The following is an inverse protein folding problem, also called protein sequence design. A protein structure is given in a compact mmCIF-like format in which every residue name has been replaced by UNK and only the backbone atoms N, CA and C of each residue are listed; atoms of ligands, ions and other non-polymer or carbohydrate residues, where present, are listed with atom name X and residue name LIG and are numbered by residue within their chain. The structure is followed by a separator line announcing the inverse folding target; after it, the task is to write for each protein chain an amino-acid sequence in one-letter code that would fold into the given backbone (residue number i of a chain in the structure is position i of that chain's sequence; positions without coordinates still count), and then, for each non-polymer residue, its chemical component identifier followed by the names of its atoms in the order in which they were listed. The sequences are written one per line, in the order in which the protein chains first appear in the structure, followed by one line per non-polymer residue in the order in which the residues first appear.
data_IF_316308576273
#
_entry.id   IF_316308576273
#
_cell.length_a   1.000
_cell.length_b   1.000
_cell.length_c   1.000
_cell.angle_alpha   90.00
_cell.angle_beta   90.00
_cell.angle_gamma   90.00
#
_symmetry.space_group_name_H-M   'P 1'
#
loop_
_entity.id
_entity.type
_entity.pdbx_description
1 polymer ?
#
# COMPACT_ATOMS: atom_id res chain seq x y z
N UNK A 1 3.93 -28.49 -10.69
CA UNK A 1 4.35 -27.30 -11.53
C UNK A 1 4.17 -26.51 -10.70
N UNK A 2 5.54 -25.32 -11.25
CA UNK A 2 5.79 -24.12 -10.86
C UNK A 2 4.56 -23.32 -10.56
N UNK A 3 3.05 -23.36 -11.26
CA UNK A 3 2.15 -22.39 -11.13
C UNK A 3 1.13 -22.80 -9.64
N UNK A 4 1.26 -24.34 -9.75
CA UNK A 4 0.25 -24.62 -7.84
C UNK A 4 1.51 -24.16 -7.11
N UNK A 5 3.02 -23.67 -7.07
CA UNK A 5 4.15 -23.99 -6.00
C UNK A 5 3.57 -22.27 -6.13
N UNK A 6 3.54 -21.29 -6.87
CA UNK A 6 3.22 -20.24 -6.60
C UNK A 6 2.07 -19.58 -5.67
N UNK A 7 0.96 -20.36 -6.64
CA UNK A 7 -0.26 -20.95 -5.31
C UNK A 7 -0.05 -20.65 -3.77
N UNK A 8 0.68 -22.04 -3.79
CA UNK A 8 1.37 -22.09 -2.26
C UNK A 8 1.39 -21.12 -1.63
N UNK A 9 2.39 -20.34 -2.37
CA UNK A 9 3.40 -19.41 -1.77
C UNK A 9 2.47 -18.22 -1.64
N UNK A 10 1.26 -17.48 -2.60
CA UNK A 10 0.51 -16.81 -2.26
C UNK A 10 -0.43 -17.14 -0.91
N UNK A 11 -0.88 -18.57 -0.89
CA UNK A 11 -1.63 -18.47 0.20
C UNK A 11 -1.07 -18.82 1.25
N UNK A 12 0.60 -19.15 1.58
CA UNK A 12 1.08 -18.89 2.72
C UNK A 12 1.31 -17.32 3.00
N UNK A 13 1.49 -16.74 2.23
CA UNK A 13 1.56 -14.95 2.31
C UNK A 13 0.56 -14.28 2.76
N UNK A 14 -0.90 -14.51 2.80
CA UNK A 14 -2.18 -14.41 2.82
C UNK A 14 -2.50 -14.84 4.26
N UNK A 15 -2.20 -16.03 4.22
CA UNK A 15 -2.86 -16.92 5.37
C UNK A 15 -2.04 -17.16 6.64
N UNK A 16 -0.22 -16.65 6.65
CA UNK A 16 0.38 -17.25 7.89
C UNK A 16 0.79 -15.92 7.88
N UNK A 17 2.01 -15.04 7.23
CA UNK A 17 2.51 -13.87 7.22
C UNK A 17 3.04 -12.86 5.80
N UNK A 18 2.78 -12.30 5.55
CA UNK A 18 2.67 -11.43 4.85
C UNK A 18 4.00 -10.89 4.58
N UNK A 19 5.07 -12.00 4.78
CA UNK A 19 6.44 -11.77 4.29
C UNK A 19 7.12 -11.37 3.14
N UNK A 20 7.86 -10.49 2.87
CA UNK A 20 8.26 -10.66 1.50
C UNK A 20 8.83 -11.29 0.57
N UNK A 21 9.54 -12.05 1.56
CA UNK A 21 10.28 -13.14 0.91
C UNK A 21 9.41 -14.09 0.61
N UNK A 22 8.29 -14.57 0.98
CA UNK A 22 7.31 -15.78 0.58
C UNK A 22 6.86 -15.00 -0.62
N UNK A 23 6.55 -13.69 -0.72
CA UNK A 23 6.16 -12.70 -2.06
C UNK A 23 7.59 -12.67 -3.12
N UNK A 24 8.30 -12.69 -2.61
CA UNK A 24 9.27 -13.22 -3.61
C UNK A 24 9.60 -14.47 -4.23
N UNK A 25 9.41 -15.40 -3.40
CA UNK A 25 8.99 -16.76 -3.63
C UNK A 25 8.07 -17.12 -4.70
N UNK A 26 6.95 -16.65 -4.48
CA UNK A 26 5.98 -16.69 -5.30
C UNK A 26 5.84 -15.78 -6.60
N UNK A 27 6.80 -14.87 -6.96
CA UNK A 27 7.04 -14.27 -8.14
C UNK A 27 7.71 -15.18 -9.18
N UNK A 28 8.96 -15.52 -8.25
CA UNK A 28 9.91 -16.25 -9.29
C UNK A 28 9.20 -18.15 -9.32
N UNK A 29 8.38 -18.31 -8.65
CA UNK A 29 7.66 -19.98 -8.89
C UNK A 29 6.94 -19.49 -10.04
N UNK A 30 5.82 -18.07 -10.08
CA UNK A 30 5.02 -17.68 -11.46
C UNK A 30 6.16 -17.52 -12.46
N UNK A 31 7.14 -16.69 -12.23
CA UNK A 31 8.36 -15.85 -13.71
C UNK A 31 8.26 -17.88 -14.43
N UNK A 32 8.39 -19.20 -13.55
CA UNK A 32 8.79 -20.27 -13.45
C UNK A 32 7.84 -20.73 -14.58
N UNK A 33 6.86 -20.88 -14.24
CA UNK A 33 5.49 -21.37 -14.78
C UNK A 33 4.75 -20.58 -16.11
N UNK A 34 5.51 -19.16 -16.65
CA UNK A 34 5.47 -18.77 -17.70
C UNK A 34 6.34 -19.60 -18.92
N UNK A 35 7.29 -20.09 -18.19
CA UNK A 35 8.27 -21.06 -19.62
C UNK A 35 8.07 -22.47 -20.03
N UNK A 36 6.82 -22.87 -18.90
CA UNK A 36 6.00 -24.23 -19.40
C UNK A 36 5.10 -23.60 -20.22
N UNK A 37 4.93 -24.17 -21.08
CA UNK A 37 4.07 -24.18 -22.64
C UNK A 37 2.45 -24.49 -22.31
N UNK A 38 2.59 -24.92 -21.41
CA UNK A 38 1.05 -25.73 -21.24
C UNK A 38 0.64 -24.67 -19.76
N UNK A 39 1.11 -24.16 -18.63
CA UNK A 39 1.32 -23.05 -17.34
C UNK A 39 0.42 -22.05 -18.28
N UNK A 40 1.58 -21.79 -19.45
CA UNK A 40 1.96 -20.29 -20.11
C UNK A 40 0.41 -20.21 -20.83
N UNK A 41 -0.62 -21.05 -21.20
CA UNK A 41 -2.23 -21.00 -21.14
C UNK A 41 -2.95 -21.20 -20.35
N UNK A 42 -2.84 -20.88 -19.06
CA UNK A 42 -3.68 -20.95 -17.95
C UNK A 42 -4.25 -19.35 -17.57
N UNK A 43 -5.36 -18.90 -17.59
CA UNK A 43 -5.86 -17.61 -17.29
C UNK A 43 -5.27 -17.58 -16.13
N UNK A 44 -5.54 -18.62 -14.81
CA UNK A 44 -5.48 -18.39 -13.99
C UNK A 44 -3.88 -17.85 -13.07
N UNK A 45 -3.09 -18.54 -13.97
CA UNK A 45 -1.96 -18.43 -13.36
C UNK A 45 -1.60 -16.93 -13.83
N UNK A 46 -1.70 -15.97 -14.65
CA UNK A 46 -1.70 -14.67 -15.13
C UNK A 46 -2.77 -13.84 -14.28
N UNK A 47 -3.70 -14.23 -13.56
CA UNK A 47 -4.50 -13.65 -12.67
C UNK A 47 -4.55 -13.41 -10.97
N UNK A 48 -3.93 -14.86 -10.80
CA UNK A 48 -3.08 -15.24 -9.30
C UNK A 48 -1.78 -14.44 -9.42
N UNK A 49 -0.79 -14.47 -10.26
CA UNK A 49 0.05 -13.20 -10.65
C UNK A 49 -0.39 -11.66 -10.60
N UNK A 50 -1.22 -11.49 -11.48
CA UNK A 50 -2.10 -10.01 -11.36
C UNK A 50 -2.17 -9.11 -9.61
N UNK A 51 -2.81 -10.55 -9.08
CA UNK A 51 -3.03 -10.33 -7.19
C UNK A 51 -2.10 -10.05 -6.69
N UNK A 52 -1.10 -10.92 -6.98
CA UNK A 52 0.70 -10.68 -6.14
C UNK A 52 1.05 -9.37 -6.53
N UNK A 53 1.16 -8.94 -7.36
CA UNK A 53 1.57 -7.72 -8.11
C UNK A 53 1.03 -6.17 -7.70
N UNK A 54 -0.49 -6.44 -7.76
CA UNK A 54 -0.91 -5.45 -7.28
C UNK A 54 -1.49 -5.50 -6.23
N UNK A 55 -1.02 -6.40 -4.83
CA UNK A 55 -0.09 -6.36 -3.68
C UNK A 55 0.73 -5.52 -3.18
N UNK A 56 1.80 -6.07 -4.57
CA UNK A 56 3.05 -5.71 -4.05
C UNK A 56 3.15 -4.13 -4.55
N UNK A 57 1.61 -3.54 -5.52
CA UNK A 57 1.91 -2.18 -5.46
C UNK A 57 2.84 -2.13 -7.17
N UNK A 58 3.32 -2.79 -7.26
CA UNK A 58 3.97 -2.82 -8.97
C UNK A 58 2.13 -3.04 -10.26
N UNK A 59 1.55 -1.81 -10.05
CA UNK A 59 0.40 -1.51 -11.04
C UNK A 59 0.36 -1.85 -12.35
N UNK A 60 1.84 -1.35 -13.13
CA UNK A 60 1.61 -2.00 -14.18
C UNK A 60 1.56 -3.53 -14.97
N UNK A 61 2.58 -4.32 -14.14
CA UNK A 61 2.12 -5.45 -14.43
C UNK A 61 1.14 -6.27 -14.15
N UNK A 62 0.37 -5.79 -12.87
CA UNK A 62 -0.63 -6.02 -12.33
C UNK A 62 -1.84 -5.97 -13.34
N UNK A 63 -2.20 -4.75 -14.29
CA UNK A 63 -2.94 -4.35 -15.60
C UNK A 63 -2.60 -5.49 -16.49
N UNK A 64 -1.36 -5.63 -16.68
CA UNK A 64 -0.60 -6.64 -18.39
C UNK A 64 -1.09 -7.76 -17.72
N UNK A 65 -1.08 -8.34 -16.40
CA UNK A 65 -1.96 -9.70 -15.85
C UNK A 65 -2.80 -10.08 -15.89
N UNK A 66 -3.50 -9.20 -15.48
CA UNK A 66 -4.97 -9.07 -15.56
C UNK A 66 -5.43 -9.01 -17.35
N UNK A 67 -4.71 -8.34 -18.07
CA UNK A 67 -5.32 -8.06 -19.73
C UNK A 67 -5.06 -9.28 -20.09
N UNK A 68 -3.79 -10.03 -19.87
CA UNK A 68 -3.43 -11.30 -20.55
C UNK A 68 -4.32 -12.49 -20.29
N UNK A 69 -5.07 -12.46 -18.93
CA UNK A 69 -5.73 -13.61 -18.55
C UNK A 69 -6.99 -13.47 -18.97
N UNK A 70 -7.31 -12.08 -19.41
CA UNK A 70 -8.60 -11.61 -20.12
C UNK A 70 -8.77 -12.35 -22.03
N UNK A 71 -7.74 -12.54 -21.85
CA UNK A 71 -7.63 -12.83 -23.61
C UNK A 71 -7.41 -13.95 -23.79
N UNK A 72 -7.22 -15.04 -22.58
CA UNK A 72 -6.82 -16.15 -22.56
C UNK A 72 -8.03 -16.96 -22.23
N UNK A 73 -8.80 -16.39 -21.10
CA UNK A 73 -10.31 -16.65 -21.13
C UNK A 73 -11.43 -15.48 -21.20
N UNK A 74 -11.77 -15.00 -22.63
CA UNK A 74 -12.69 -14.03 -22.61
C UNK A 74 -13.98 -13.79 -21.13
N UNK A 75 -15.28 -15.14 -21.64
CA UNK A 75 -16.03 -15.50 -20.88
C UNK A 75 -15.34 -15.00 -19.18
N UNK A 76 -14.27 -15.99 -18.42
CA UNK A 76 -14.10 -15.20 -17.28
C UNK A 76 -14.07 -13.47 -16.19
N UNK A 77 -14.91 -13.41 -15.72
CA UNK A 77 -15.20 -12.04 -15.48
C UNK A 77 -14.08 -11.64 -14.14
N UNK A 78 -13.53 -12.58 -13.66
CA UNK A 78 -12.51 -12.33 -12.12
C UNK A 78 -11.89 -11.00 -12.68
N UNK A 79 -10.59 -11.86 -13.99
CA UNK A 79 -9.77 -10.67 -14.10
C UNK A 79 -10.24 -9.57 -14.84
N UNK A 80 -11.79 -8.96 -15.28
CA UNK A 80 -12.01 -7.85 -16.10
C UNK A 80 -12.54 -7.43 -14.81
N UNK A 81 -12.89 -7.63 -13.55
CA UNK A 81 -13.41 -7.17 -12.91
C UNK A 81 -12.42 -6.48 -12.20
N UNK A 82 -11.24 -6.77 -11.60
CA UNK A 82 -10.20 -6.87 -11.06
C UNK A 82 -9.15 -5.70 -11.96
N UNK A 83 -9.56 -5.57 -13.27
CA UNK A 83 -8.41 -5.18 -14.23
C UNK A 83 -9.54 -3.38 -13.85
N UNK A 84 -10.76 -3.49 -14.25
CA UNK A 84 -11.47 -1.97 -14.14
C UNK A 84 -11.42 -1.32 -12.30
N UNK A 85 -11.42 -2.45 -11.26
CA UNK A 85 -11.27 -1.86 -9.61
C UNK A 85 -9.56 -1.24 -10.27
N UNK A 86 -8.64 -1.66 -10.37
CA UNK A 86 -7.47 -1.38 -10.83
C UNK A 86 -7.65 -0.25 -11.08
N UNK A 87 -7.75 0.31 -12.35
CA UNK A 87 -7.49 1.32 -13.00
C UNK A 87 -8.63 2.75 -12.49
N UNK A 88 -10.14 2.12 -11.69
CA UNK A 88 -10.52 3.21 -11.02
C UNK A 88 -9.74 3.67 -9.73
N UNK A 89 -8.96 2.41 -9.08
CA UNK A 89 -8.59 2.77 -8.18
C UNK A 89 -7.12 3.70 -8.00
N UNK A 90 -6.11 3.69 -9.82
CA UNK A 90 -5.35 4.02 -9.67
C UNK A 90 -5.99 5.47 -10.24
N UNK A 91 -6.43 5.71 -11.18
CA UNK A 91 -7.30 7.20 -11.77
C UNK A 91 -7.42 7.55 -10.80
N UNK A 92 -8.23 7.54 -9.39
CA UNK A 92 -8.60 7.85 -8.47
C UNK A 92 -7.65 8.23 -7.19
N UNK A 93 -6.14 7.39 -7.31
CA UNK A 93 -5.22 8.18 -6.46
C UNK A 93 -4.45 9.27 -7.30
N UNK A 94 -4.05 8.95 -8.71
CA UNK A 94 -3.69 9.80 -9.24
C UNK A 94 -4.04 11.05 -9.28
N UNK A 95 -5.66 11.46 -9.35
CA UNK A 95 -6.23 12.43 -9.02
C UNK A 95 -6.58 13.05 -7.55
N UNK A 96 -6.01 12.36 -6.54
CA UNK A 96 -6.28 12.32 -5.00
C UNK A 96 -4.98 13.19 -4.91
N UNK A 97 -3.79 12.59 -5.30
CA UNK A 97 -2.68 13.21 -5.23
C UNK A 97 -2.18 14.38 -5.79
N UNK A 98 -2.57 14.52 -7.14
CA UNK A 98 -2.30 15.87 -7.60
C UNK A 98 -3.34 17.16 -7.79
N UNK A 99 -4.92 16.67 -7.07
CA UNK A 99 -5.54 17.60 -6.62
C UNK A 99 -5.57 18.13 -4.80
N UNK A 100 -4.59 17.12 -4.45
CA UNK A 100 -4.67 17.79 -2.57
C UNK A 100 -5.80 17.26 -2.07
N UNK A 101 -6.41 16.31 -2.43
CA UNK A 101 -7.98 16.55 -2.21
C UNK A 101 -8.58 17.26 -2.77
N UNK A 102 -8.46 18.51 -3.55
CA UNK A 102 -9.20 19.07 -3.98
C UNK A 102 -9.32 20.56 -3.11
N UNK A 103 -8.58 20.77 -1.87
CA UNK A 103 -8.46 21.28 -0.74
C UNK A 103 -7.54 22.61 -1.52
N UNK A 104 -8.38 23.75 -0.70
CA UNK A 104 -7.61 25.27 -1.21
C UNK A 104 -6.59 25.16 -0.92
N UNK A 105 -5.46 25.87 -1.49
CA UNK A 105 -4.30 26.07 -1.38
C UNK A 105 -4.22 27.08 -0.23
N UNK A 106 -4.65 27.87 0.14
CA UNK A 106 -5.06 28.52 1.71
C UNK A 106 -5.34 27.68 2.82
N UNK A 107 -5.93 27.02 2.48
CA UNK A 107 -6.34 26.08 3.49
C UNK A 107 -5.21 24.88 4.17
N UNK A 108 -4.83 24.36 2.71
CA UNK A 108 -3.61 23.91 2.79
C UNK A 108 -2.51 24.22 3.71
N UNK A 109 -1.89 25.59 3.29
CA UNK A 109 -1.19 26.34 4.08
C UNK A 109 -1.62 26.27 5.70
N UNK A 110 -2.45 26.74 6.15
CA UNK A 110 -2.99 26.56 7.11
C UNK A 110 -3.14 25.00 7.64
N UNK A 111 -3.57 23.87 7.59
CA UNK A 111 -3.40 23.17 7.87
C UNK A 111 -2.13 22.36 8.11
N UNK A 112 -0.91 22.76 7.03
CA UNK A 112 0.48 22.20 7.43
C UNK A 112 1.07 23.10 8.46
N UNK A 113 0.50 24.62 8.48
CA UNK A 113 1.66 25.62 9.37
C UNK A 113 1.11 25.05 11.26
N UNK A 114 -0.41 24.07 11.17
CA UNK A 114 -1.02 23.92 12.09
C UNK A 114 -0.54 22.27 13.15
N UNK A 115 0.74 22.12 11.86
CA UNK A 115 1.14 21.19 12.46
C UNK A 115 2.44 21.10 13.35
N UNK A 116 1.50 20.93 14.68
CA UNK A 116 3.16 20.41 16.01
C UNK A 116 3.94 19.54 16.54
N UNK A 117 4.40 20.04 17.13
CA UNK A 117 5.86 18.84 17.45
C UNK A 117 5.55 17.80 18.55
N UNK A 118 4.33 18.36 19.38
CA UNK A 118 3.82 17.45 19.92
C UNK A 118 2.94 16.16 18.89
N UNK A 119 2.65 16.12 17.98
CA UNK A 119 2.54 15.00 17.05
C UNK A 119 3.53 13.64 16.87
N UNK A 120 4.88 14.12 17.13
CA UNK A 120 5.25 13.09 16.86
C UNK A 120 5.43 12.10 18.27
N UNK A 121 4.83 12.87 19.11
CA UNK A 121 4.59 11.79 20.27
C UNK A 121 5.93 11.20 20.80
N UNK A 122 5.38 9.69 20.43
CA UNK A 122 6.77 8.81 20.80
C UNK A 122 8.27 8.39 20.32
N UNK A 123 7.92 9.49 18.73
CA UNK A 123 9.04 9.83 17.94
C UNK A 123 9.67 11.18 18.04
N UNK A 124 9.87 11.75 19.38
CA UNK A 124 10.52 12.85 19.62
C UNK A 124 12.06 12.49 19.21
N UNK A 125 12.76 13.31 19.03
CA UNK A 125 13.96 13.27 18.31
C UNK A 125 15.16 12.72 19.82
N UNK A 126 14.47 12.97 20.81
CA UNK A 126 15.59 12.19 22.15
C UNK A 126 14.96 11.14 22.39
N UNK A 127 14.25 10.19 22.19
CA UNK A 127 13.46 9.22 22.07
C UNK A 127 14.28 8.15 21.15
N UNK A 128 15.07 6.77 21.62
CA UNK A 128 15.67 5.85 21.05
C UNK A 128 14.57 4.54 21.05
N UNK A 129 14.38 4.02 19.77
CA UNK A 129 13.65 3.18 19.17
C UNK A 129 14.51 2.10 18.68
N UNK A 130 13.87 0.79 18.38
CA UNK A 130 14.39 -0.59 17.93
C UNK A 130 13.52 -1.01 16.39
N UNK A 131 13.70 -0.95 15.65
CA UNK A 131 13.66 -1.21 14.02
C UNK A 131 14.02 -2.66 13.79
N UNK A 132 13.40 -3.62 13.70
CA UNK A 132 13.27 -5.00 13.49
C UNK A 132 15.36 -5.17 14.60
N UNK A 133 16.21 -5.48 13.35
CA UNK A 133 17.62 -5.86 14.35
C UNK A 133 18.22 -4.65 15.07
N UNK A 134 18.01 -3.53 13.92
CA UNK A 134 18.67 -2.21 14.60
C UNK A 134 18.32 -1.57 16.42
N UNK A 135 18.86 -1.54 17.02
CA UNK A 135 18.40 -0.99 18.55
C UNK A 135 18.96 0.46 18.39
N UNK A 136 18.63 1.16 19.29
CA UNK A 136 18.83 2.78 19.32
C UNK A 136 18.82 3.64 18.42
N UNK A 137 18.25 3.77 17.68
CA UNK A 137 17.75 4.27 16.42
C UNK A 137 17.34 5.49 16.91
N UNK A 138 17.36 6.49 16.41
CA UNK A 138 16.95 8.13 16.55
C UNK A 138 16.01 8.42 15.15
N UNK A 139 15.11 9.17 15.00
CA UNK A 139 14.69 9.58 13.98
C UNK A 139 14.62 11.04 13.96
N UNK A 140 14.87 11.15 12.79
CA UNK A 140 15.33 12.53 12.20
C UNK A 140 13.99 12.82 10.91
N UNK A 141 13.12 13.88 11.77
CA UNK A 141 11.85 14.54 10.65
C UNK A 141 12.35 15.08 9.54
N UNK A 142 11.82 14.27 8.45
CA UNK A 142 12.17 14.69 6.89
C UNK A 142 11.04 14.80 5.69
N UNK A 143 11.00 15.49 5.27
CA UNK A 143 9.87 16.44 4.24
C UNK A 143 9.63 15.24 3.01
N UNK A 144 8.67 15.07 2.60
CA UNK A 144 8.21 14.93 1.61
C UNK A 144 9.07 14.78 -0.20
N UNK A 145 9.86 16.02 -0.14
CA UNK A 145 10.53 16.65 -1.23
C UNK A 145 12.05 15.50 -1.03
N UNK A 146 12.38 15.85 0.20
CA UNK A 146 13.78 14.90 0.32
C UNK A 146 14.12 13.34 0.46
N UNK A 147 12.76 12.89 0.32
CA UNK A 147 12.87 11.28 0.80
C UNK A 147 13.55 10.91 -0.59
N UNK A 148 14.11 9.44 -0.38
CA UNK A 148 14.53 8.78 -1.75
C UNK A 148 13.65 7.65 -2.00
N UNK A 149 13.54 7.15 -3.08
CA UNK A 149 12.76 5.80 -3.26
C UNK A 149 13.60 4.93 -2.89
N UNK A 150 12.78 3.69 -2.17
CA UNK A 150 13.01 2.60 -1.22
C UNK A 150 13.22 3.10 0.22
N UNK A 151 13.76 2.43 0.84
CA UNK A 151 13.70 2.28 2.54
C UNK A 151 14.52 4.02 3.10
N UNK A 152 13.47 4.60 3.63
CA UNK A 152 14.14 5.55 4.09
C UNK A 152 14.70 5.61 5.72
N UNK A 153 15.60 4.57 6.64
CA UNK A 153 16.43 4.32 7.10
C UNK A 153 16.25 5.68 8.25
N UNK A 154 15.92 5.66 9.55
CA UNK A 154 16.37 6.58 10.72
C UNK A 154 15.45 7.45 10.21
N UNK A 155 14.34 8.21 9.16
CA UNK A 155 13.80 9.37 8.92
C UNK A 155 12.41 9.24 9.47
N UNK A 156 11.79 10.42 9.48
CA UNK A 156 10.64 10.67 9.97
C UNK A 156 9.22 11.47 9.35
N UNK A 157 8.40 10.58 8.47
CA UNK A 157 7.56 11.67 7.54
C UNK A 157 6.57 12.06 8.58
N UNK A 158 6.20 13.28 8.71
CA UNK A 158 5.01 14.29 9.36
C UNK A 158 4.15 14.82 8.10
N UNK A 159 2.62 14.86 8.15
CA UNK A 159 2.05 15.61 7.30
C UNK A 159 0.45 15.06 7.72
N UNK A 160 -0.28 16.42 6.88
CA UNK A 160 -1.76 16.34 7.55
C UNK A 160 -2.57 15.32 5.92
N UNK A 161 -3.87 14.72 6.64
CA UNK A 161 -4.39 13.87 5.22
C UNK A 161 -5.14 14.92 5.19
N UNK A 162 -5.38 14.71 3.56
CA UNK A 162 -6.28 15.72 2.62
C UNK A 162 -6.88 15.28 2.14
N UNK A 163 -7.53 13.54 1.74
CA UNK A 163 -7.84 12.79 1.72
C UNK A 163 -7.94 11.52 1.59
N UNK A 164 -8.53 10.72 1.48
CA UNK A 164 -8.96 9.04 1.00
C UNK A 164 -9.85 8.53 -0.19
N UNK A 165 -9.20 7.31 -0.46
CA UNK A 165 -9.66 6.73 -1.34
C UNK A 165 -10.92 5.58 -0.67
N UNK A 166 -12.25 5.35 -1.45
CA UNK A 166 -12.38 4.60 -0.57
C UNK A 166 -12.26 3.32 -2.13
N UNK A 167 -12.13 2.17 -1.36
CA UNK A 167 -12.05 0.94 -1.98
C UNK A 167 -12.85 -0.38 -1.55
N UNK A 168 -13.35 -0.68 -2.73
CA UNK A 168 -14.40 -1.69 -2.26
C UNK A 168 -13.91 -3.08 -1.40
N UNK A 169 -12.36 -3.15 -2.07
CA UNK A 169 -11.14 -3.95 -1.25
C UNK A 169 -10.98 -3.33 -0.02
N UNK A 170 -11.60 -3.66 0.80
CA UNK A 170 -10.90 -2.78 2.49
C UNK A 170 -9.17 -2.76 2.78
N UNK A 171 -8.46 -3.43 1.57
CA UNK A 171 -7.29 -2.97 1.80
C UNK A 171 -6.52 -2.89 0.32
N UNK A 172 -5.34 -1.74 0.56
CA UNK A 172 -5.32 -1.35 1.59
C UNK A 172 -6.11 0.12 2.05
N UNK A 173 -5.96 0.63 2.89
CA UNK A 173 -6.83 1.72 3.12
C UNK A 173 -5.89 2.89 2.28
N UNK A 174 -6.31 3.92 1.56
CA UNK A 174 -5.41 4.52 1.11
C UNK A 174 -5.58 6.24 1.33
N UNK A 175 -5.10 6.66 1.69
CA UNK A 175 -5.09 8.20 1.89
C UNK A 175 -3.67 9.34 1.48
N UNK A 176 -3.85 10.49 1.12
CA UNK A 176 -3.13 11.38 0.84
C UNK A 176 -2.57 12.20 1.76
N UNK A 177 -1.14 12.63 2.29
CA UNK A 177 -0.88 13.51 2.67
C UNK A 177 0.22 14.35 2.25
N UNK A 178 0.08 15.73 3.29
CA UNK A 178 0.53 16.48 2.43
C UNK A 178 1.50 16.59 3.80
N UNK A 179 3.13 17.58 3.57
CA UNK A 179 3.71 17.93 5.02
C UNK A 179 4.18 19.56 4.49
N UNK A 180 5.43 19.90 4.95
CA UNK A 180 5.83 21.30 4.86
C UNK A 180 6.20 21.94 3.73
N UNK A 181 6.70 20.73 2.74
CA UNK A 181 7.39 21.14 1.66
C UNK A 181 6.27 21.19 0.51
N UNK A 182 4.81 21.35 0.95
CA UNK A 182 3.45 21.28 0.20
C UNK A 182 3.55 20.54 -1.00
N UNK A 183 4.17 19.50 -1.23
CA UNK A 183 4.57 18.18 -2.18
C UNK A 183 2.88 16.92 -1.21
N UNK A 184 2.71 16.25 -1.99
CA UNK A 184 1.85 14.86 -1.95
C UNK A 184 2.03 14.17 -2.71
N UNK A 185 1.27 13.01 -1.35
CA UNK A 185 1.99 11.52 -1.23
C UNK A 185 0.77 10.59 -0.86
N UNK A 186 0.70 9.48 -1.89
CA UNK A 186 -0.40 8.64 -1.15
C UNK A 186 0.44 7.47 -0.59
N UNK A 187 -0.63 7.45 0.68
CA UNK A 187 0.26 6.74 1.54
C UNK A 187 -1.27 5.28 1.67
N UNK A 188 -0.58 3.63 1.45
CA UNK A 188 -0.80 2.76 1.39
C UNK A 188 -0.57 2.17 2.63
N UNK A 189 -1.56 1.81 3.55
CA UNK A 189 -1.69 0.96 4.85
C UNK A 189 -2.36 -0.42 4.92
N UNK A 190 -1.53 -1.07 4.90
CA UNK A 190 -1.98 -2.55 5.12
C UNK A 190 -2.75 -3.14 6.42
N UNK A 191 -3.21 -3.77 6.26
CA UNK A 191 -3.58 -4.61 7.47
C UNK A 191 -4.38 -3.98 9.03
N UNK A 192 -5.01 -2.56 8.28
CA UNK A 192 -6.00 -2.12 8.96
C UNK A 192 -7.30 -2.17 9.06
N UNK A 193 -8.08 -2.82 10.20
CA UNK A 193 -9.19 -2.95 10.46
C UNK A 193 -10.14 -2.37 9.73
N UNK A 194 -11.10 -3.08 8.85
CA UNK A 194 -12.43 -2.08 8.82
C UNK A 194 -13.27 -1.03 8.92
N UNK A 195 -13.25 -0.17 8.49
CA UNK A 195 -14.16 0.97 9.54
C UNK A 195 -13.20 1.61 10.59
N UNK A 196 -11.71 1.85 10.02
CA UNK A 196 -11.12 2.38 10.73
C UNK A 196 -10.22 3.02 10.19
N UNK A 197 -9.40 4.18 10.07
CA UNK A 197 -8.67 4.88 8.96
C UNK A 197 -8.38 6.55 9.41
N UNK A 198 -7.46 6.81 9.12
CA UNK A 198 -7.36 8.58 9.26
C UNK A 198 -8.29 9.30 8.51
N UNK A 199 -8.70 10.22 8.90
CA UNK A 199 -9.82 11.18 8.47
C UNK A 199 -8.74 12.66 7.91
N UNK A 200 -9.49 13.33 7.10
CA UNK A 200 -9.10 14.90 6.69
C UNK A 200 -8.88 15.66 7.49
N UNK A 201 -7.61 15.81 7.72
CA UNK A 201 -7.30 17.17 8.78
C UNK A 201 -6.15 16.31 9.59
N UNK A 202 -6.12 15.11 10.16
CA UNK A 202 -5.20 14.14 11.02
C UNK A 202 -3.70 14.36 10.77
N UNK A 203 -2.84 14.87 12.11
CA UNK A 203 -1.66 14.87 11.53
C UNK A 203 -0.96 12.95 11.61
N UNK A 204 -0.22 12.87 10.53
CA UNK A 204 0.04 11.16 10.34
C UNK A 204 1.46 11.43 10.66
N UNK A 205 2.44 10.41 11.64
CA UNK A 205 3.46 10.39 11.65
C UNK A 205 4.12 8.74 11.23
N UNK A 206 4.65 8.80 9.84
CA UNK A 206 5.27 7.74 9.21
C UNK A 206 6.63 7.27 9.75
N UNK A 207 7.31 6.49 10.56
CA UNK A 207 8.77 6.28 10.82
C UNK A 207 9.16 5.18 9.83
N UNK A 208 10.21 5.73 8.99
CA UNK A 208 11.10 5.04 8.01
C UNK A 208 9.88 4.50 6.88
N UNK A 209 9.80 5.73 6.11
CA UNK A 209 8.82 5.41 4.96
C UNK A 209 9.56 4.73 3.94
N UNK A 210 8.74 3.89 3.53
CA UNK A 210 8.82 3.30 2.47
C UNK A 210 8.69 4.09 0.99
N UNK A 211 9.47 4.93 0.71
CA UNK A 211 8.81 5.71 -1.16
C UNK A 211 8.88 4.65 -2.28
N UNK A 212 7.49 4.49 -3.11
CA UNK A 212 7.71 4.49 -4.52
C UNK A 212 6.87 5.16 -5.61
N UNK A 213 7.77 5.04 -6.44
CA UNK A 213 7.01 5.80 -7.65
C UNK A 213 6.18 5.29 -8.89
N UNK A 214 5.58 5.71 -8.63
CA UNK A 214 4.27 5.02 -10.36
C UNK A 214 4.34 5.93 -11.11
N UNK A 215 4.87 5.75 -12.17
CA UNK A 215 4.66 6.19 -13.40
C UNK A 215 4.41 4.82 -14.52
N UNK A 216 2.71 5.07 -15.39
CA UNK A 216 2.26 4.79 -16.56
C UNK A 216 1.34 5.69 -17.30
N UNK A 217 1.81 5.13 -18.86
CA UNK A 217 1.17 5.58 -19.48
C UNK A 217 0.49 4.91 -20.69
N UNK A 218 -0.75 4.96 -21.04
CA UNK A 218 -1.59 3.74 -21.45
C UNK A 218 -2.83 4.10 -22.09
N UNK A 219 -3.43 3.78 -23.11
CA UNK A 219 -4.73 4.31 -23.57
C UNK A 219 -5.92 3.51 -22.15
N UNK A 220 -5.42 2.72 -21.38
CA UNK A 220 -6.24 2.08 -20.39
C UNK A 220 -6.14 3.41 -19.31
N UNK A 221 -5.10 3.61 -18.68
CA UNK A 221 -4.76 4.66 -17.37
C UNK A 221 -3.90 5.20 -17.97
N UNK A 222 -3.36 6.21 -17.38
CA UNK A 222 -2.38 7.28 -16.99
C UNK A 222 -2.16 7.41 -15.72
N UNK A 223 -1.39 7.45 -15.29
CA UNK A 223 -0.81 8.09 -13.81
C UNK A 223 1.22 7.84 -13.41
N UNK A 224 0.66 9.69 -12.85
CA UNK A 224 2.33 10.17 -12.19
C UNK A 224 2.11 9.89 -10.92
N UNK A 225 2.71 9.08 -9.88
CA UNK A 225 2.11 9.74 -8.06
C UNK A 225 3.32 9.23 -7.72
N UNK A 226 3.65 9.83 -6.30
CA UNK A 226 4.59 9.27 -4.92
C UNK A 226 3.84 8.40 -4.19
N UNK A 227 4.08 6.97 -3.93
CA UNK A 227 3.42 6.52 -2.35
C UNK A 227 4.25 6.10 -1.75
N UNK A 228 4.46 6.08 -0.21
CA UNK A 228 4.47 5.54 1.09
C UNK A 228 3.68 4.46 0.85
N UNK A 229 4.40 3.16 1.42
CA UNK A 229 3.82 1.93 1.68
C UNK A 229 3.77 1.70 3.29
N UNK A 230 2.81 1.43 4.08
CA UNK A 230 2.84 0.94 5.47
C UNK A 230 2.10 -0.11 5.55
N UNK A 231 2.91 -1.19 5.89
CA UNK A 231 2.28 -2.58 6.41
C UNK A 231 1.87 -2.74 7.26
N UNK A 232 2.47 -2.08 8.35
CA UNK A 232 1.93 -2.42 9.62
C UNK A 232 0.94 -1.44 10.31
N UNK A 233 0.12 -0.70 10.31
CA UNK A 233 -1.04 0.43 10.59
C UNK A 233 -0.67 0.92 12.34
N UNK A 234 0.18 -0.15 13.00
CA UNK A 234 0.81 0.43 14.89
C UNK A 234 2.07 0.95 14.40
N UNK A 235 2.55 0.90 13.62
CA UNK A 235 3.85 1.93 13.30
C UNK A 235 3.47 3.50 13.25
N UNK A 236 2.26 3.77 12.54
CA UNK A 236 1.34 4.95 12.36
C UNK A 236 1.41 5.80 13.66
N UNK A 237 1.28 7.32 13.87
CA UNK A 237 0.91 7.59 14.97
C UNK A 237 -0.13 8.72 14.40
N UNK A 238 -1.39 8.80 14.86
CA UNK A 238 -2.61 9.80 14.43
C UNK A 238 -2.78 11.07 15.34
N UNK A 239 -2.62 12.19 15.53
CA UNK A 239 -2.35 13.28 16.17
C UNK A 239 -1.82 13.15 17.54
N UNK A 240 -0.11 11.97 17.12
CA UNK A 240 0.69 11.78 18.07
C UNK A 240 -0.07 10.51 18.92
N UNK A 241 -1.25 9.73 18.55
CA UNK A 241 -1.33 8.90 19.42
C UNK A 241 -1.38 7.04 18.87
N UNK A 242 -0.29 6.25 19.03
CA UNK A 242 -0.61 4.87 18.37
C UNK A 242 -1.88 4.77 18.09
N UNK A 243 -1.89 3.95 16.96
CA UNK A 243 -3.30 3.45 16.62
C UNK A 243 -3.33 1.85 17.48
N UNK A 244 -4.33 2.10 18.04
CA UNK A 244 -4.75 0.47 19.41
C UNK A 244 -4.45 -0.40 18.25
N UNK A 245 -4.58 -1.90 19.23
CA UNK A 245 -4.32 -3.01 18.52
C UNK A 245 -5.71 -3.66 18.20
N UNK A 246 -6.60 -3.01 18.29
CA UNK A 246 -8.27 -3.18 18.04
C UNK A 246 -8.04 -2.52 16.26
N UNK A 247 -7.63 -2.20 16.03
CA UNK A 247 -7.76 -1.71 14.80
C UNK A 247 -6.56 -2.41 13.67
N UNK A 248 -6.03 -3.40 14.39
CA UNK A 248 -4.81 -4.22 13.20
C UNK A 248 -5.65 -5.21 13.00
N UNK A 249 -6.05 -5.51 11.43
CA UNK A 249 -6.59 -6.71 11.08
C UNK A 249 -5.47 -8.34 11.22
N UNK A 250 -5.44 -8.85 12.32
CA UNK A 250 -5.17 -10.09 12.29
C UNK A 250 -5.69 -11.28 11.18
N UNK A 251 -5.24 -11.81 10.90
CA UNK A 251 -5.59 -13.28 10.17
C UNK A 251 -6.14 -13.78 10.96
N UNK A 252 -7.85 -13.76 11.11
CA UNK A 252 -8.73 -14.55 11.76
C UNK A 252 -9.26 -16.15 10.99
N UNK A 253 -8.21 -16.93 11.50
CA UNK A 253 -8.90 -18.25 11.02
C UNK A 253 -9.68 -18.54 11.55
N UNK A 254 -11.49 -17.90 11.21
CA UNK A 254 -12.79 -18.54 12.03
C UNK A 254 -12.81 -19.58 11.07
N UNK A 255 -12.66 -20.73 12.01
CA UNK A 255 -13.69 -22.04 11.54
C UNK A 255 -14.59 -21.97 12.08
N UNK A 256 -15.80 -22.17 10.54
CA UNK A 256 -16.98 -21.81 11.20
C UNK A 256 -17.62 -23.35 10.99
N UNK A 257 -17.14 -24.18 11.57
CA UNK A 257 -17.36 -25.47 12.43
C UNK A 257 -17.84 -25.30 13.95
N UNK A 258 -19.28 -24.86 13.91
CA UNK A 258 -19.95 -25.07 14.90
C UNK A 258 -20.29 -26.92 14.79
N UNK A 259 -19.31 -27.47 15.82
CA UNK A 259 -19.71 -28.69 16.10
C UNK A 259 -20.83 -29.27 17.02
N UNK A 260 -21.79 -29.29 16.25
CA UNK A 260 -23.01 -29.99 17.07
C UNK A 260 -23.06 -31.83 17.82
#
# INVERSE_FOLDING_TARGET
SWSVLGNAYLCQFFMVAQEQATLKLCMSAYKQAEQDPIAKGQPDLYYNKGIALKYDECYEEALESFDYACRLDPPWKPPKQELATLVQYLNGTNELVRTKGKIKTKKLQQMVQSIDKKMLGMYAPDVLHTFGSRRNVSLEQTRIDALQVGSNESRLLLGRVVGSIHNESAVPFTFALVDESMECVSVTVYNWADGRGAIIGDCVAIPEPTLSLHKHASPRVTYDFKSVRVNNPMQLLINGKRVGRNQFASTRVTSTYEIH
#
